data_IF_713118023070
#
_entry.id   IF_713118023070
#
_cell.length_a   1.000
_cell.length_b   1.000
_cell.length_c   1.000
_cell.angle_alpha   90.00
_cell.angle_beta   90.00
_cell.angle_gamma   90.00
#
_symmetry.space_group_name_H-M   'P 1'
#
loop_
_entity.id
_entity.type
_entity.pdbx_description
1 polymer ?
#
# COMPACT_ATOMS: atom_id res chain seq x y z
N UNK A 1 28.16 19.16 -17.40
CA UNK A 1 26.84 18.20 -17.72
C UNK A 1 26.99 17.21 -17.25
N UNK A 2 26.72 17.06 -16.24
CA UNK A 2 26.80 14.75 -16.19
C UNK A 2 25.55 14.22 -16.93
N UNK A 3 26.15 13.76 -17.87
CA UNK A 3 24.57 12.94 -18.63
C UNK A 3 24.62 11.69 -18.22
N UNK A 4 25.05 11.42 -16.80
CA UNK A 4 25.18 10.21 -16.07
C UNK A 4 23.72 9.56 -16.59
N UNK A 5 24.00 8.08 -16.37
CA UNK A 5 23.03 7.24 -16.55
C UNK A 5 21.83 6.91 -15.32
N UNK A 6 20.65 7.76 -15.39
CA UNK A 6 19.52 7.80 -14.53
C UNK A 6 19.00 6.68 -14.41
N UNK A 7 18.95 5.84 -13.35
CA UNK A 7 18.22 4.55 -13.49
C UNK A 7 16.71 4.67 -11.96
N UNK A 8 15.87 4.28 -12.65
CA UNK A 8 14.16 4.05 -11.79
C UNK A 8 13.74 2.87 -11.54
N UNK A 9 14.22 1.79 -10.30
CA UNK A 9 13.57 0.78 -9.93
C UNK A 9 12.11 0.62 -8.85
N UNK A 10 11.08 0.58 -9.80
CA UNK A 10 9.67 0.30 -9.74
C UNK A 10 9.41 -0.56 -8.59
N UNK A 11 9.31 -0.48 -7.25
CA UNK A 11 8.10 -1.32 -6.59
C UNK A 11 6.88 -1.69 -6.88
N UNK A 12 6.19 -2.60 -7.35
CA UNK A 12 4.62 -2.59 -8.61
C UNK A 12 4.07 -2.96 -7.22
N UNK A 13 3.97 -3.90 -6.47
CA UNK A 13 3.04 -4.13 -5.52
C UNK A 13 2.96 -2.95 -4.68
N UNK A 14 3.56 -2.17 -4.02
CA UNK A 14 3.64 -0.85 -3.06
C UNK A 14 3.20 0.32 -3.89
N UNK A 15 2.94 0.51 -5.48
CA UNK A 15 2.56 1.23 -6.26
C UNK A 15 1.31 1.24 -6.18
N UNK A 16 0.91 0.02 -6.55
CA UNK A 16 -0.55 -0.84 -7.00
C UNK A 16 -1.52 -0.71 -5.20
N UNK A 17 -1.00 -1.00 -4.45
CA UNK A 17 -1.64 -0.85 -3.38
C UNK A 17 -2.03 0.34 -3.15
N UNK A 18 -1.16 1.72 -3.29
CA UNK A 18 -0.91 2.51 -2.57
C UNK A 18 -1.96 3.42 -3.87
N UNK A 19 -2.42 3.12 -5.00
CA UNK A 19 -3.19 3.43 -6.21
C UNK A 19 -4.13 2.96 -5.63
N UNK A 20 -5.12 1.72 -5.40
CA UNK A 20 -5.90 0.97 -5.17
C UNK A 20 -6.70 1.53 -3.72
N UNK A 21 -5.76 1.99 -2.80
CA UNK A 21 -6.06 2.23 -1.13
C UNK A 21 -6.62 3.96 -1.74
N UNK A 22 -5.78 4.66 -2.41
CA UNK A 22 -6.39 6.09 -2.98
C UNK A 22 -7.30 6.37 -3.64
N UNK A 23 -8.13 5.63 -4.14
CA UNK A 23 -9.55 5.23 -4.57
C UNK A 23 -10.55 4.73 -4.16
N UNK A 24 -10.38 4.35 -2.50
CA UNK A 24 -10.88 3.06 -2.19
C UNK A 24 -12.45 3.80 -1.65
N UNK A 25 -12.63 5.14 -1.53
CA UNK A 25 -13.69 5.60 -1.17
C UNK A 25 -14.86 6.17 -2.44
N UNK A 26 -14.06 6.71 -3.42
CA UNK A 26 -14.49 6.62 -4.54
C UNK A 26 -13.56 5.74 -6.15
N UNK A 27 -14.22 4.44 -6.13
CA UNK A 27 -13.79 3.51 -6.61
C UNK A 27 -13.71 3.76 -8.29
N UNK A 28 -12.90 3.92 -9.17
CA UNK A 28 -13.06 3.83 -10.94
C UNK A 28 -13.65 2.54 -11.62
N UNK A 29 -14.74 2.86 -11.61
CA UNK A 29 -15.50 1.92 -12.36
C UNK A 29 -15.57 1.72 -13.90
N UNK A 30 -15.52 0.94 -14.26
CA UNK A 30 -15.88 1.07 -16.24
C UNK A 30 -17.39 0.69 -16.41
N UNK A 31 -17.69 0.79 -17.68
CA UNK A 31 -19.42 0.18 -17.65
C UNK A 31 -19.19 -1.43 -18.06
N UNK A 32 -18.63 -2.08 -17.51
CA UNK A 32 -18.29 -3.64 -17.57
C UNK A 32 -18.32 -3.94 -16.08
N UNK A 33 -18.52 -3.02 -15.22
CA UNK A 33 -18.65 -3.00 -13.67
C UNK A 33 -16.91 -3.17 -12.93
N UNK A 34 -15.99 -3.71 -13.87
CA UNK A 34 -14.44 -3.73 -13.48
C UNK A 34 -14.02 -2.80 -12.91
N UNK A 35 -12.86 -2.55 -11.71
CA UNK A 35 -12.44 -1.66 -10.49
C UNK A 35 -11.26 -1.43 -11.11
N UNK A 36 -10.72 -0.03 -11.92
CA UNK A 36 -10.04 0.05 -12.74
C UNK A 36 -9.11 1.03 -11.83
N UNK A 37 -9.53 1.56 -10.41
CA UNK A 37 -8.70 2.45 -9.46
C UNK A 37 -7.08 2.29 -9.59
N UNK A 38 -6.64 0.95 -9.28
CA UNK A 38 -5.24 0.27 -9.06
C UNK A 38 -4.56 0.53 -10.22
N UNK A 39 -4.75 0.18 -11.46
CA UNK A 39 -4.71 -0.02 -13.03
C UNK A 39 -4.49 2.14 -13.34
N UNK A 40 -5.40 2.55 -13.13
CA UNK A 40 -5.53 4.07 -13.05
C UNK A 40 -4.24 4.77 -12.73
N UNK A 41 -4.47 4.38 -11.34
CA UNK A 41 -3.50 5.15 -10.00
C UNK A 41 -1.61 4.97 -10.90
N UNK A 42 -1.89 3.07 -10.57
CA UNK A 42 -0.39 2.79 -11.26
C UNK A 42 0.37 3.72 -12.38
N UNK A 43 -0.25 3.59 -13.59
CA UNK A 43 -0.05 4.10 -14.95
C UNK A 43 -0.25 5.82 -14.91
N UNK A 44 -0.98 6.35 -13.67
CA UNK A 44 -0.82 7.99 -13.32
C UNK A 44 1.08 8.15 -13.08
N UNK A 45 1.06 7.76 -11.89
CA UNK A 45 2.42 7.48 -10.96
C UNK A 45 3.50 7.23 -12.13
N UNK A 46 3.48 6.17 -13.33
CA UNK A 46 4.52 5.73 -14.02
C UNK A 46 4.77 6.87 -15.04
N UNK A 47 3.30 7.47 -15.13
CA UNK A 47 3.76 8.52 -16.67
C UNK A 47 4.58 9.86 -15.88
N UNK A 48 4.11 10.26 -14.74
CA UNK A 48 4.52 11.11 -13.88
C UNK A 48 5.86 11.04 -13.36
N UNK A 49 6.34 9.89 -13.18
CA UNK A 49 8.11 9.65 -13.49
C UNK A 49 8.47 9.60 -14.88
N UNK A 50 7.80 9.40 -15.69
CA UNK A 50 8.62 9.03 -16.90
C UNK A 50 8.96 10.75 -17.48
N UNK A 51 7.68 11.35 -17.26
CA UNK A 51 7.79 12.95 -17.62
C UNK A 51 8.62 14.00 -16.91
N UNK A 52 8.37 13.60 -15.84
CA UNK A 52 9.37 14.59 -14.85
C UNK A 52 10.58 14.37 -14.81
N UNK A 53 10.52 13.12 -13.94
CA UNK A 53 12.26 12.35 -13.63
C UNK A 53 12.78 12.04 -15.39
N UNK A 54 12.26 11.94 -16.34
CA UNK A 54 12.97 11.70 -17.42
C UNK A 54 14.25 10.52 -17.02
N UNK A 55 13.76 9.26 -16.85
CA UNK A 55 14.88 8.45 -16.74
C UNK A 55 15.48 7.61 -17.93
N UNK A 56 16.85 7.29 -17.58
CA UNK A 56 17.71 7.11 -18.93
C UNK A 56 17.48 5.12 -18.98
N UNK A 57 17.05 4.58 -17.99
CA UNK A 57 17.10 3.66 -17.10
C UNK A 57 15.98 3.28 -16.61
N UNK A 58 14.81 2.17 -16.72
CA UNK A 58 14.14 1.51 -15.68
C UNK A 58 13.43 0.29 -15.79
N UNK A 59 13.48 -0.38 -14.61
CA UNK A 59 12.73 -1.45 -14.53
C UNK A 59 11.34 -1.11 -13.45
N UNK A 60 10.24 -2.41 -13.23
CA UNK A 60 9.52 -2.65 -12.70
C UNK A 60 9.78 -3.98 -11.74
N UNK A 61 9.96 -3.78 -10.85
CA UNK A 61 9.82 -5.21 -9.82
C UNK A 61 8.65 -5.94 -9.48
N UNK A 62 8.18 -7.02 -9.41
CA UNK A 62 7.08 -7.60 -8.90
C UNK A 62 7.52 -8.99 -8.06
N UNK A 63 6.94 -9.29 -6.99
CA UNK A 63 6.95 -10.41 -5.81
C UNK A 63 6.67 -11.24 -6.40
N UNK A 64 7.76 -12.95 -6.87
CA UNK A 64 6.71 -13.80 -7.88
C UNK A 64 5.48 -14.86 -6.88
N UNK A 65 5.04 -15.60 -7.57
CA UNK A 65 3.81 -16.74 -6.84
C UNK A 65 4.97 -16.82 -6.05
N UNK A 66 4.19 -17.56 -4.90
CA UNK A 66 4.64 -18.62 -4.29
C UNK A 66 5.60 -17.85 -2.93
N UNK A 67 5.81 -18.89 -1.87
CA UNK A 67 7.02 -18.37 -0.43
C UNK A 67 7.79 -17.55 -1.00
N UNK A 68 8.83 -17.04 -0.86
CA UNK A 68 10.36 -16.81 -0.30
C UNK A 68 11.25 -17.46 0.55
N UNK A 69 12.12 -17.16 0.87
CA UNK A 69 13.18 -17.74 1.57
C UNK A 69 13.06 -17.17 3.30
N UNK A 70 12.51 -15.95 3.31
CA UNK A 70 11.47 -15.66 4.36
C UNK A 70 10.70 -16.38 5.34
N UNK A 71 9.91 -16.33 4.07
CA UNK A 71 8.57 -17.55 4.46
C UNK A 71 9.04 -18.66 5.10
N UNK A 72 9.91 -19.74 4.44
CA UNK A 72 10.43 -20.78 4.00
C UNK A 72 11.47 -20.65 6.07
N UNK A 73 11.93 -19.62 6.53
CA UNK A 73 12.76 -19.29 7.63
C UNK A 73 11.10 -18.73 8.37
N UNK A 74 10.62 -18.52 8.34
CA UNK A 74 9.41 -18.07 9.56
C UNK A 74 7.84 -18.08 8.87
N UNK A 75 7.71 -19.25 8.94
CA UNK A 75 6.26 -19.79 8.57
C UNK A 75 5.23 -18.29 8.94
N UNK A 76 5.07 -17.95 10.05
CA UNK A 76 4.59 -16.38 10.50
C UNK A 76 4.71 -15.28 9.86
N UNK A 77 5.63 -15.30 9.34
CA UNK A 77 6.17 -14.42 8.33
C UNK A 77 5.29 -13.56 7.10
N UNK A 78 4.36 -12.25 7.33
CA UNK A 78 3.35 -11.61 6.83
C UNK A 78 1.97 -12.75 7.40
N UNK A 79 1.82 -13.71 7.55
CA UNK A 79 0.66 -14.43 7.91
C UNK A 79 -0.60 -13.67 8.55
N UNK A 80 -0.34 -12.55 8.74
CA UNK A 80 -1.56 -11.70 9.27
C UNK A 80 -2.10 -10.84 8.07
N UNK A 81 -1.45 -10.52 7.41
CA UNK A 81 -1.59 -10.01 6.08
C UNK A 81 -2.80 -10.55 5.65
N UNK A 82 -4.24 -9.50 5.41
CA UNK A 82 -5.35 -9.93 4.45
C UNK A 82 -5.04 -10.51 3.19
N UNK A 83 -5.82 -10.99 2.56
CA UNK A 83 -5.94 -11.73 1.15
C UNK A 83 -5.82 -10.61 0.23
N UNK A 84 -5.32 -10.32 -0.73
CA UNK A 84 -4.82 -9.57 -1.56
C UNK A 84 -6.23 -8.92 -2.76
N UNK A 85 -6.76 -7.92 -2.29
CA UNK A 85 -8.33 -7.66 -2.76
C UNK A 85 -8.70 -8.44 -3.98
N UNK A 86 -9.66 -8.54 -4.69
CA UNK A 86 -10.13 -9.27 -5.73
C UNK A 86 -9.47 -8.09 -6.92
N UNK A 87 -10.23 -6.82 -6.90
CA UNK A 87 -9.79 -5.58 -7.63
C UNK A 87 -8.27 -5.71 -8.10
N UNK A 88 -7.19 -5.91 -6.82
CA UNK A 88 -6.30 -5.51 -7.09
C UNK A 88 -5.16 -6.86 -8.29
N UNK A 89 -5.97 -8.20 -7.48
CA UNK A 89 -5.18 -9.13 -7.87
C UNK A 89 -5.98 -9.24 -9.85
N UNK A 90 -7.08 -8.70 -9.82
CA UNK A 90 -7.34 -8.72 -11.48
C UNK A 90 -6.66 -7.76 -12.10
N UNK A 91 -6.29 -6.93 -11.23
CA UNK A 91 -4.94 -5.67 -11.93
C UNK A 91 -3.95 -6.20 -12.24
N UNK A 92 -3.42 -6.57 -11.54
CA UNK A 92 -1.89 -6.99 -11.83
C UNK A 92 -1.55 -7.57 -13.11
N UNK A 93 -2.39 -8.69 -13.85
CA UNK A 93 -2.15 -9.18 -15.29
C UNK A 93 -2.16 -8.15 -16.27
N UNK A 94 -3.17 -7.11 -16.42
CA UNK A 94 -3.01 -5.72 -17.24
C UNK A 94 -2.43 -4.49 -17.17
N UNK A 95 -2.09 -4.90 -15.77
CA UNK A 95 -0.48 -3.64 -15.25
C UNK A 95 0.32 -4.50 -15.63
N UNK A 96 0.69 -5.71 -15.70
CA UNK A 96 2.22 -6.35 -16.36
C UNK A 96 1.55 -5.97 -17.90
N UNK A 97 0.34 -6.13 -18.68
CA UNK A 97 0.63 -5.41 -19.90
C UNK A 97 0.87 -4.58 -20.57
N UNK A 98 0.16 -3.59 -19.46
CA UNK A 98 0.86 -1.98 -20.05
C UNK A 98 2.22 -1.55 -19.65
N UNK A 99 2.74 -2.50 -18.37
CA UNK A 99 4.31 -2.43 -18.63
C UNK A 99 4.88 -2.91 -19.88
N UNK A 100 4.80 -3.97 -20.31
CA UNK A 100 5.19 -4.47 -21.28
C UNK A 100 4.88 -3.69 -22.51
N UNK A 101 3.81 -3.11 -22.47
CA UNK A 101 3.48 -1.43 -23.69
C UNK A 101 4.23 -0.73 -24.19
N UNK A 102 5.04 -0.44 -22.69
CA UNK A 102 5.99 0.55 -22.03
C UNK A 102 7.04 0.34 -22.69
N UNK A 103 7.23 -1.35 -22.76
CA UNK A 103 8.75 -1.78 -23.19
C UNK A 103 9.90 -1.54 -21.61
N UNK A 104 9.25 -1.90 -20.68
CA UNK A 104 9.68 -1.66 -19.75
C UNK A 104 9.67 -2.68 -18.94
N UNK A 105 11.23 -3.52 -18.77
CA UNK A 105 11.41 -5.11 -17.72
C UNK A 105 10.77 -5.12 -16.78
N UNK A 106 9.56 -6.50 -16.82
CA UNK A 106 9.51 -6.86 -15.25
C UNK A 106 10.92 -7.76 -14.45
N UNK A 107 10.64 -7.23 -13.52
CA UNK A 107 11.76 -8.28 -12.47
C UNK A 107 11.23 -8.99 -12.13
N UNK A 108 11.55 -9.92 -11.88
CA UNK A 108 10.63 -11.29 -11.00
C UNK A 108 11.33 -12.13 -11.04
N UNK A 109 11.97 -12.53 -9.83
CA UNK A 109 12.77 -13.89 -9.37
C UNK A 109 12.19 -14.64 -7.88
N UNK A 110 11.82 -16.28 -8.50
CA UNK A 110 11.04 -17.20 -7.36
C UNK A 110 11.71 -17.45 -6.44
N UNK A 111 11.50 -16.66 -5.13
CA UNK A 111 12.16 -17.40 -3.81
C UNK A 111 12.90 -15.89 -3.62
N UNK A 112 12.31 -14.69 -3.82
CA UNK A 112 12.75 -13.55 -3.92
C UNK A 112 11.75 -12.47 -3.62
N UNK A 113 11.88 -11.80 -2.77
CA UNK A 113 10.55 -10.23 -2.53
C UNK A 113 11.33 -9.31 -3.48
N UNK A 114 10.38 -8.73 -3.95
CA UNK A 114 10.49 -6.67 -4.97
C UNK A 114 11.54 -6.13 -4.32
N UNK A 115 11.82 -6.43 -2.95
CA UNK A 115 12.55 -5.24 -2.31
C UNK A 115 14.07 -6.28 -2.14
N UNK A 116 14.53 -7.39 -2.68
CA UNK A 116 15.47 -8.13 -2.59
C UNK A 116 16.09 -7.59 -3.93
N UNK A 117 14.97 -8.05 -4.79
CA UNK A 117 15.53 -7.63 -6.29
C UNK A 117 15.76 -5.92 -6.79
N UNK A 118 15.07 -5.10 -6.01
CA UNK A 118 15.62 -4.10 -6.10
C UNK A 118 16.89 -3.86 -5.76
N UNK A 119 16.95 -3.77 -4.18
CA UNK A 119 18.32 -3.96 -3.20
C UNK A 119 19.27 -4.50 -3.97
N UNK A 120 19.19 -5.47 -4.40
CA UNK A 120 20.24 -5.93 -5.21
C UNK A 120 20.77 -5.06 -6.65
N UNK A 121 19.91 -4.76 -7.46
CA UNK A 121 20.26 -4.32 -8.76
C UNK A 121 20.47 -2.56 -8.35
N UNK A 122 19.98 -1.85 -7.51
CA UNK A 122 20.35 -0.61 -6.86
C UNK A 122 21.75 -0.72 -6.56
N UNK A 123 22.33 -1.55 -5.91
CA UNK A 123 23.47 -1.66 -4.60
C UNK A 123 24.39 -1.90 -5.95
N UNK A 124 24.64 -3.02 -7.11
CA UNK A 124 25.32 -2.83 -7.82
C UNK A 124 25.30 -1.71 -8.79
N UNK A 125 24.01 -1.16 -8.99
CA UNK A 125 24.43 0.01 -10.11
C UNK A 125 24.90 1.45 -9.03
N UNK A 126 24.60 1.39 -7.95
CA UNK A 126 25.28 2.59 -7.10
C UNK A 126 27.09 1.91 -7.12
N UNK A 127 27.49 0.91 -6.81
CA UNK A 127 29.07 0.47 -6.72
C UNK A 127 29.38 0.71 -8.34
N UNK A 128 28.70 0.73 -9.46
CA UNK A 128 29.27 1.23 -10.50
C UNK A 128 29.51 3.09 -10.96
N UNK A 129 28.21 3.51 -9.98
CA UNK A 129 28.41 5.22 -10.17
C UNK A 129 27.36 5.38 -11.04
N UNK A 130 26.26 4.57 -11.10
CA UNK A 130 24.99 5.03 -11.61
C UNK A 130 24.12 5.49 -10.33
N UNK A 131 23.51 6.72 -10.95
CA UNK A 131 22.43 7.35 -9.78
C UNK A 131 21.18 6.42 -9.99
N UNK A 132 20.91 5.71 -8.99
CA UNK A 132 19.58 5.31 -8.62
C UNK A 132 18.65 5.56 -7.93
N UNK A 133 17.37 5.68 -7.87
CA UNK A 133 16.32 5.49 -7.83
C UNK A 133 15.22 4.29 -7.31
N UNK A 134 15.45 4.66 -6.37
CA UNK A 134 14.33 3.66 -5.64
C UNK A 134 12.76 3.53 -5.32
N UNK A 135 11.57 3.29 -6.30
CA UNK A 135 10.65 4.45 -6.39
C UNK A 135 9.55 3.74 -5.70
N UNK A 136 9.65 3.94 -3.93
CA UNK A 136 8.57 2.85 -3.24
C UNK A 136 8.49 3.41 -2.27
N UNK A 137 6.77 3.39 -1.37
CA UNK A 137 6.48 4.50 -0.05
C UNK A 137 7.46 3.62 0.87
N UNK A 138 7.57 2.43 0.77
CA UNK A 138 8.17 1.45 1.94
C UNK A 138 9.44 2.23 2.89
N UNK A 139 9.47 2.38 4.03
CA UNK A 139 10.59 2.58 4.61
C UNK A 139 11.59 1.67 4.65
N UNK A 140 11.46 0.36 4.88
CA UNK A 140 12.64 -0.78 4.66
C UNK A 140 13.86 -0.28 3.84
N UNK A 141 13.48 0.26 2.56
CA UNK A 141 14.56 0.42 2.08
C UNK A 141 15.28 1.46 1.87
N UNK A 142 15.08 2.19 3.02
CA UNK A 142 16.05 3.21 4.12
C UNK A 142 17.27 2.41 4.31
N UNK A 143 17.40 1.01 4.40
CA UNK A 143 18.61 0.34 4.76
C UNK A 143 19.74 0.39 3.32
N UNK A 144 19.42 0.83 2.19
CA UNK A 144 19.93 0.43 1.13
C UNK A 144 20.41 2.01 0.54
N UNK A 145 20.25 3.13 1.03
CA UNK A 145 20.15 4.39 0.69
C UNK A 145 21.81 4.59 0.69
N UNK A 146 22.54 5.17 0.04
CA UNK A 146 23.63 5.69 -0.38
C UNK A 146 24.25 6.70 -0.88
N UNK A 147 25.26 7.05 -1.53
CA UNK A 147 25.92 8.11 -2.28
C UNK A 147 25.30 8.42 -3.44
N UNK A 148 25.21 7.00 -4.32
CA UNK A 148 24.30 6.69 -5.37
C UNK A 148 23.11 6.05 -5.34
N UNK A 149 22.56 6.24 -4.28
CA UNK A 149 21.05 5.21 -4.06
C UNK A 149 20.49 5.91 -3.59
N UNK A 150 18.79 6.23 -4.24
CA UNK A 150 18.11 7.09 -3.08
C UNK A 150 16.46 6.39 -3.46
N UNK A 151 15.80 7.12 -2.40
CA UNK A 151 14.32 6.69 -2.00
C UNK A 151 13.63 7.44 -2.72
N UNK A 152 12.97 7.28 -3.64
CA UNK A 152 11.97 8.21 -4.58
C UNK A 152 10.25 7.83 -3.70
N UNK A 153 9.79 9.09 -2.85
CA UNK A 153 9.01 8.27 -2.45
C UNK A 153 7.76 9.10 -2.48
N UNK A 154 6.81 8.60 -3.02
CA UNK A 154 5.17 9.11 -3.46
C UNK A 154 4.78 10.05 -1.90
N UNK A 155 4.61 11.34 -2.06
CA UNK A 155 4.37 11.97 -0.63
C UNK A 155 2.50 12.15 -0.59
N UNK A 156 2.00 11.86 0.73
CA UNK A 156 0.53 12.03 1.09
C UNK A 156 0.14 13.78 0.34
N UNK A 157 0.65 14.99 0.31
CA UNK A 157 0.24 16.17 -0.07
C UNK A 157 0.37 16.20 -1.41
N UNK A 158 0.34 14.63 -2.61
CA UNK A 158 1.14 14.43 -3.63
C UNK A 158 2.17 15.20 -4.38
N UNK A 159 2.86 14.14 -5.26
CA UNK A 159 4.04 14.71 -5.56
C UNK A 159 5.09 13.54 -4.80
N UNK A 160 6.40 13.65 -4.89
CA UNK A 160 7.27 12.72 -4.47
C UNK A 160 8.27 13.88 -3.98
N UNK A 161 9.13 12.89 -3.37
CA UNK A 161 10.38 13.47 -2.10
C UNK A 161 11.55 12.30 -2.51
N UNK A 162 12.96 12.81 -2.45
CA UNK A 162 13.97 12.11 -2.67
C UNK A 162 14.26 11.88 -1.26
N UNK A 163 14.85 10.96 -1.04
CA UNK A 163 15.33 10.85 0.13
C UNK A 163 17.13 10.22 0.83
N UNK A 164 17.75 10.67 0.39
CA UNK A 164 19.29 10.35 0.60
C UNK A 164 19.73 10.11 1.97
N UNK A 165 20.86 10.00 2.17
CA UNK A 165 21.54 9.36 3.43
C UNK A 165 21.03 10.22 4.78
N UNK A 166 21.12 11.87 4.37
CA UNK A 166 20.84 12.47 5.47
C UNK A 166 19.55 12.97 5.88
N UNK A 167 18.61 12.89 4.94
CA UNK A 167 16.75 12.51 5.17
C UNK A 167 16.98 11.32 5.95
N UNK A 168 17.41 10.00 5.32
CA UNK A 168 16.96 9.13 5.97
C UNK A 168 17.62 8.91 7.76
N UNK A 169 18.97 9.26 7.91
CA UNK A 169 19.55 9.22 8.61
C UNK A 169 18.69 10.61 9.87
N UNK A 170 18.15 11.44 9.07
CA UNK A 170 17.82 12.33 9.94
C UNK A 170 16.16 11.98 10.22
N UNK A 171 15.13 10.68 9.61
CA UNK A 171 14.36 10.05 9.87
C UNK A 171 14.02 9.04 10.82
N UNK A 172 15.35 8.36 10.86
CA UNK A 172 15.69 7.52 11.77
C UNK A 172 16.09 7.66 12.84
N UNK A 173 16.50 8.98 13.02
CA UNK A 173 17.47 9.57 14.37
C UNK A 173 19.09 8.14 14.50
N UNK A 174 19.51 7.96 13.12
CA UNK A 174 20.57 7.00 13.17
C UNK A 174 21.75 7.71 12.62
N UNK A 175 22.97 7.18 12.71
CA UNK A 175 24.34 7.47 11.78
C UNK A 175 24.85 6.86 10.62
N UNK A 176 24.03 5.94 10.31
CA UNK A 176 24.19 5.45 8.86
C UNK A 176 22.63 4.60 8.29
N UNK A 177 22.36 4.63 7.16
CA UNK A 177 21.42 4.39 6.68
C UNK A 177 21.14 2.53 7.02
N UNK A 178 22.37 1.73 6.85
CA UNK A 178 22.30 0.46 7.12
C UNK A 178 21.73 0.06 8.48
N UNK A 179 21.99 1.26 9.54
CA UNK A 179 21.39 0.84 10.97
C UNK A 179 19.78 0.94 10.67
N UNK A 180 18.78 1.04 9.64
CA UNK A 180 17.70 1.00 9.78
C UNK A 180 17.48 -0.48 9.95
N UNK A 181 18.44 -1.69 9.45
CA UNK A 181 18.05 -3.04 9.37
C UNK A 181 18.18 -3.04 11.29
N UNK A 182 19.42 -2.56 11.61
CA UNK A 182 19.32 -2.55 13.58
C UNK A 182 18.37 -2.32 14.05
N UNK A 183 17.24 -1.06 13.36
CA UNK A 183 16.19 -0.54 13.95
C UNK A 183 14.91 -1.31 14.04
N UNK A 184 14.93 -2.23 12.68
CA UNK A 184 13.92 -2.69 12.34
C UNK A 184 13.98 -4.51 12.91
N UNK A 185 14.92 -5.02 13.56
CA UNK A 185 15.73 -6.33 14.43
C UNK A 185 14.96 -5.93 15.50
N UNK A 186 15.23 -4.79 16.17
CA UNK A 186 15.23 -4.57 17.61
C UNK A 186 13.31 -4.42 17.99
N UNK A 187 12.91 -3.18 16.93
CA UNK A 187 11.62 -2.98 16.99
C UNK A 187 10.96 -3.89 16.49
N UNK A 188 10.66 -5.08 15.56
CA UNK A 188 9.83 -5.77 15.01
C UNK A 188 9.48 -4.98 13.98
N UNK A 189 8.32 -5.40 13.34
CA UNK A 189 7.56 -4.67 12.29
C UNK A 189 6.33 -5.55 12.08
N UNK A 190 5.19 -4.81 12.09
CA UNK A 190 3.78 -5.67 12.72
C UNK A 190 3.39 -5.66 11.11
N UNK A 191 3.80 -5.50 10.46
CA UNK A 191 3.17 -5.32 8.71
C UNK A 191 3.70 -5.98 8.51
N UNK A 192 5.17 -6.79 8.87
CA UNK A 192 5.38 -8.03 7.82
C UNK A 192 5.73 -9.47 9.27
N UNK A 193 5.27 -8.89 10.63
CA UNK A 193 4.94 -10.10 11.50
C UNK A 193 6.53 -10.15 12.41
N UNK A 194 7.17 -9.44 11.97
CA UNK A 194 8.40 -9.46 11.93
C UNK A 194 8.65 -8.77 13.80
N UNK A 195 8.70 -10.39 15.27
CA UNK A 195 9.16 -9.86 16.19
C UNK A 195 9.63 -9.02 17.12
N UNK A 196 11.01 -8.50 16.36
CA UNK A 196 11.50 -7.72 17.38
C UNK A 196 12.12 -8.39 18.65
N UNK A 197 12.27 -7.16 19.99
CA UNK A 197 12.49 -7.65 21.13
C UNK A 197 11.26 -6.88 21.81
N UNK A 198 10.71 -8.04 22.50
CA UNK A 198 8.97 -7.71 23.62
C UNK A 198 9.48 -6.48 23.88
N UNK A 199 8.92 -5.72 24.01
CA UNK A 199 8.65 -4.06 24.31
C UNK A 199 9.97 -3.24 24.72
N UNK A 200 10.45 -3.58 23.21
CA UNK A 200 11.41 -2.26 23.11
C UNK A 200 10.96 -1.73 21.36
N UNK A 201 9.82 -0.70 21.81
CA UNK A 201 9.45 0.01 20.45
C UNK A 201 10.85 1.14 20.32
N UNK A 202 10.12 1.75 18.95
CA UNK A 202 10.63 2.53 18.14
C UNK A 202 12.11 3.35 18.96
N UNK A 203 11.85 4.59 19.83
CA UNK A 203 12.34 5.01 21.07
C UNK A 203 13.60 4.41 21.65
N UNK A 204 12.88 3.20 22.39
CA UNK A 204 14.21 2.46 22.92
C UNK A 204 15.32 2.04 21.75
N UNK A 205 14.58 1.64 20.71
CA UNK A 205 15.55 0.84 19.56
C UNK A 205 16.68 2.01 18.69
N UNK A 206 15.99 3.25 18.78
CA UNK A 206 16.79 4.34 18.31
C UNK A 206 17.91 4.42 19.66
N UNK A 207 17.94 4.81 21.10
CA UNK A 207 18.45 5.02 21.95
C UNK A 207 19.46 3.46 21.57
N UNK A 208 19.16 2.37 21.69
CA UNK A 208 20.10 1.38 21.53
C UNK A 208 20.91 1.46 20.49
N UNK A 209 20.35 1.65 19.45
CA UNK A 209 21.34 1.86 18.02
C UNK A 209 22.26 2.94 18.13
N UNK A 210 21.76 4.20 18.78
CA UNK A 210 22.40 5.53 18.97
C UNK A 210 24.05 5.21 19.76
N UNK A 211 23.43 4.56 20.87
CA UNK A 211 24.78 3.98 21.60
C UNK A 211 25.35 2.78 21.28
N UNK A 212 25.13 1.67 21.13
CA UNK A 212 25.46 0.64 20.53
C UNK A 212 25.98 0.17 18.63
N UNK A 213 25.49 1.45 18.24
CA UNK A 213 25.94 1.42 16.77
C UNK A 213 25.13 -0.30 16.03
N UNK A 214 25.14 -1.29 16.66
CA UNK A 214 24.82 -2.57 15.81
C UNK A 214 24.41 -3.50 16.90
N UNK A 215 23.06 -4.18 16.41
CA UNK A 215 22.67 -5.19 17.46
C UNK A 215 23.62 -6.45 17.88
N UNK A 216 24.91 -6.43 16.87
CA UNK A 216 25.79 -7.40 17.16
C UNK A 216 26.20 -6.82 18.89
N UNK A 217 27.20 -5.28 18.14
CA UNK A 217 27.67 -4.84 19.43
C UNK A 217 27.35 -4.62 20.71
N UNK A 218 25.57 -4.64 20.43
CA UNK A 218 24.59 -4.42 22.03
C UNK A 218 24.83 -5.66 22.33
N UNK A 219 24.73 -6.88 21.59
CA UNK A 219 24.48 -8.21 22.45
C UNK A 219 26.05 -8.72 23.26
N UNK A 220 26.72 -8.36 22.65
CA UNK A 220 28.42 -8.40 22.82
C UNK A 220 28.68 -7.67 24.47
N UNK A 221 27.88 -6.49 24.63
CA UNK A 221 28.11 -5.54 25.43
C UNK A 221 26.59 -5.49 26.50
N UNK A 222 26.23 -6.31 26.47
CA UNK A 222 24.45 -6.03 27.82
C UNK A 222 24.78 -6.07 28.93
N UNK A 223 26.10 -6.37 29.26
CA UNK A 223 26.41 -5.59 30.70
C UNK A 223 26.47 -4.55 30.71
N UNK A 224 26.63 -3.25 29.87
CA UNK A 224 25.82 -2.26 29.82
C UNK A 224 24.87 -1.32 30.52
N UNK A 225 23.74 -2.70 29.71
CA UNK A 225 22.72 -2.39 29.86
C UNK A 225 22.47 -2.87 31.24
N UNK A 226 21.15 -2.00 31.95
CA UNK A 226 20.63 -1.73 33.68
C UNK A 226 19.03 -2.16 33.38
N UNK A 227 18.59 -3.01 34.47
CA UNK A 227 17.54 -3.37 35.25
C UNK A 227 16.30 -4.49 33.63
N UNK A 228 15.56 -3.95 33.50
CA UNK A 228 14.39 -4.71 32.84
C UNK A 228 14.75 -5.02 31.30
N UNK A 229 15.54 -3.50 30.65
CA UNK A 229 15.85 -3.92 29.61
C UNK A 229 16.98 -4.71 29.30
N UNK A 230 17.98 -4.46 30.53
CA UNK A 230 19.41 -5.68 30.35
C UNK A 230 18.33 -7.14 30.14
N UNK A 231 17.69 -7.59 31.08
CA UNK A 231 16.81 -8.75 30.86
C UNK A 231 16.28 -9.00 29.57
N UNK A 232 15.66 -8.07 29.18
CA UNK A 232 14.89 -8.33 27.75
C UNK A 232 15.54 -8.84 26.45
N UNK A 233 16.81 -7.99 26.39
CA UNK A 233 18.04 -8.27 25.46
C UNK A 233 18.52 -9.27 25.99
N UNK A 234 18.85 -9.60 26.81
CA UNK A 234 20.05 -10.90 26.94
C UNK A 234 18.87 -12.12 26.71
N UNK A 235 17.25 -12.05 27.30
CA UNK A 235 16.65 -13.14 27.02
C UNK A 235 15.75 -13.58 25.64
N UNK A 236 15.52 -12.65 24.82
CA UNK A 236 15.79 -12.24 23.64
C UNK A 236 16.90 -12.36 22.13
N UNK A 237 17.80 -12.70 22.60
CA UNK A 237 19.18 -12.74 21.37
C UNK A 237 18.97 -13.38 20.70
N UNK A 238 18.32 -14.79 20.12
CA UNK A 238 18.36 -15.31 19.25
C UNK A 238 17.21 -14.57 18.37
N UNK A 239 15.70 -14.32 19.19
CA UNK A 239 14.41 -13.61 18.17
C UNK A 239 15.50 -12.19 17.38
N UNK A 240 15.57 -11.31 18.42
CA UNK A 240 16.48 -10.21 18.08
C UNK A 240 17.78 -10.16 16.60
N UNK A 241 18.19 -11.57 16.32
CA UNK A 241 19.16 -11.93 15.71
C UNK A 241 18.29 -12.23 14.08
N UNK A 242 17.28 -13.13 14.79
CA UNK A 242 16.21 -13.66 13.42
C UNK A 242 15.73 -12.13 13.23
N UNK A 243 14.74 -11.40 14.01
CA UNK A 243 14.41 -10.58 13.30
C UNK A 243 15.09 -9.32 12.57
N UNK A 244 16.14 -9.20 12.94
CA UNK A 244 17.35 -8.83 11.81
C UNK A 244 17.31 -9.29 10.54
N UNK A 245 18.00 -10.48 10.83
CA UNK A 245 17.97 -11.81 9.03
C UNK A 245 16.40 -11.17 8.43
N UNK A 246 15.53 -11.72 9.32
CA UNK A 246 13.90 -11.01 8.13
C UNK A 246 13.74 -9.82 7.84
N UNK A 247 14.26 -8.55 8.52
CA UNK A 247 14.42 -7.19 8.18
C UNK A 247 15.22 -7.11 7.11
N UNK A 248 16.12 -7.78 6.87
CA UNK A 248 17.50 -7.52 6.33
C UNK A 248 16.80 -7.77 4.33
N UNK A 249 17.17 -6.56 3.79
CA UNK A 249 16.61 -6.70 2.37
C UNK A 249 18.06 -7.68 1.90
N UNK A 250 17.71 -8.68 0.92
CA UNK A 250 19.22 -9.10 0.03
C UNK A 250 19.50 -8.47 -0.70
N UNK A 251 20.58 -8.15 -0.66
CA UNK A 251 21.46 -7.72 -2.07
C UNK A 251 22.83 -9.04 -3.21
N UNK A 252 22.11 -9.97 -3.06
CA UNK A 252 22.16 -11.31 -3.72
C UNK A 252 21.85 -12.02 -4.21
N UNK A 253 20.98 -11.60 -4.75
CA UNK A 253 19.79 -12.19 -5.40
C UNK A 253 20.15 -12.58 -6.61
N UNK A 254 20.11 -13.81 -7.36
CA UNK A 254 20.97 -14.59 -8.70
C UNK A 254 20.07 -13.71 -9.67
N UNK A 255 20.40 -12.26 -9.81
CA UNK A 255 20.10 -11.97 -10.69
C UNK A 255 20.86 -10.89 -11.33
N UNK A 256 21.17 -10.83 -11.90
CA UNK A 256 22.56 -9.56 -12.90
C UNK A 256 21.79 -8.56 -13.35
N UNK A 257 22.67 -6.95 -12.89
CA UNK A 257 22.42 -6.06 -13.73
C UNK A 257 22.76 -5.62 -15.16
N UNK A 258 21.69 -5.48 -15.97
CA UNK A 258 21.96 -5.58 -17.35
C UNK A 258 21.39 -4.46 -17.78
N UNK A 259 22.27 -3.57 -17.84
CA UNK A 259 21.94 -2.06 -18.07
C UNK A 259 21.16 -1.70 -19.29
N UNK A 260 21.71 -2.68 -20.32
CA UNK A 260 21.59 -2.37 -21.92
C UNK A 260 19.70 -3.01 -22.31
N UNK A 261 19.32 -3.84 -21.29
CA UNK A 261 18.11 -4.67 -20.91
C UNK A 261 17.16 -3.27 -20.20
N UNK A 262 17.63 -2.35 -19.59
CA UNK A 262 16.90 -1.25 -18.59
C UNK A 262 16.83 -0.05 -19.40
N UNK A 263 17.20 0.09 -20.92
CA UNK A 263 17.15 1.46 -21.48
C UNK A 263 15.90 1.75 -21.83
N UNK A 264 15.60 2.73 -21.06
CA UNK A 264 14.10 3.28 -21.53
C UNK A 264 13.84 3.57 -22.94
N UNK A 265 12.71 2.33 -23.94
CA UNK A 265 12.45 2.61 -25.07
C UNK A 265 11.43 3.30 -24.92
N UNK A 266 11.17 3.83 -26.57
CA UNK A 266 9.21 4.19 -26.52
C UNK A 266 8.42 3.16 -26.72
N UNK A 267 7.09 3.80 -26.12
CA UNK A 267 6.58 3.03 -25.99
C UNK A 267 5.24 2.68 -27.12
N UNK A 268 4.89 1.36 -27.21
CA UNK A 268 3.93 1.13 -28.18
C UNK A 268 2.80 1.28 -28.06
N UNK A 269 2.74 2.61 -28.72
CA UNK A 269 1.37 3.68 -28.79
C UNK A 269 -0.16 2.39 -29.01
N UNK A 270 0.04 1.62 -30.14
CA UNK A 270 -0.83 0.64 -30.19
C UNK A 270 -1.64 -0.58 -29.59
N UNK A 271 -0.50 -0.96 -28.92
CA UNK A 271 -0.62 -1.69 -27.50
C UNK A 271 -0.89 -0.99 -26.20
N UNK A 272 -1.00 0.40 -26.52
CA UNK A 272 -1.11 1.07 -24.85
C UNK A 272 -2.45 1.50 -25.10
N UNK A 273 -2.89 2.07 -26.48
CA UNK A 273 -4.24 2.39 -26.89
C UNK A 273 -5.02 1.22 -26.75
N UNK A 274 -5.18 0.13 -27.24
CA UNK A 274 -5.63 -0.99 -27.64
C UNK A 274 -6.12 -0.83 -25.38
N UNK A 275 -5.34 -1.18 -24.85
CA UNK A 275 -5.37 -1.43 -23.58
C UNK A 275 -6.69 -0.50 -22.71
N UNK A 276 -5.98 0.79 -23.29
CA UNK A 276 -6.75 2.04 -22.50
C UNK A 276 -7.94 2.08 -22.93
N UNK A 277 -8.01 1.66 -24.05
CA UNK A 277 -9.95 1.81 -24.91
C UNK A 277 -10.42 0.59 -23.94
N UNK A 278 -9.89 -0.50 -23.95
CA UNK A 278 -10.92 -1.76 -23.18
C UNK A 278 -11.28 -0.89 -21.95
N UNK A 279 -10.13 -0.16 -21.16
CA UNK A 279 -10.60 0.59 -19.86
C UNK A 279 -11.25 1.47 -19.78
N UNK A 280 -11.24 2.17 -20.66
CA UNK A 280 -12.51 3.43 -20.98
C UNK A 280 -11.14 4.48 -20.37
N UNK A 281 -10.44 4.22 -20.20
CA UNK A 281 -9.27 5.41 -19.99
C UNK A 281 -9.31 7.07 -20.84
N UNK A 282 -10.10 7.48 -21.62
CA UNK A 282 -10.29 8.28 -22.58
C UNK A 282 -8.95 9.35 -22.22
N UNK A 283 -9.15 10.01 -20.82
CA UNK A 283 -8.50 10.92 -20.17
C UNK A 283 -6.85 10.29 -20.57
N UNK A 284 -6.79 9.33 -20.58
CA UNK A 284 -4.65 8.58 -20.78
C UNK A 284 -4.76 8.96 -21.83
N UNK A 285 -5.67 8.29 -22.77
CA UNK A 285 -5.22 8.10 -24.22
C UNK A 285 -4.89 9.61 -24.70
N UNK A 286 -6.07 10.94 -24.22
CA UNK A 286 -5.52 12.03 -24.80
C UNK A 286 -4.26 12.98 -24.60
N UNK A 287 -4.15 12.28 -22.86
CA UNK A 287 -2.43 12.65 -22.31
C UNK A 287 -1.40 11.81 -22.80
N UNK A 288 -1.44 11.14 -23.12
CA UNK A 288 -0.13 10.13 -23.08
C UNK A 288 -0.07 9.70 -24.41
N UNK A 289 -0.98 9.37 -25.56
CA UNK A 289 -0.81 9.04 -26.80
C UNK A 289 -1.06 10.08 -28.04
N UNK A 290 -1.36 11.18 -27.81
CA UNK A 290 -1.98 12.22 -28.01
C UNK A 290 -0.42 13.43 -28.23
N UNK A 291 0.56 12.86 -29.38
CA UNK A 291 1.75 13.85 -29.21
C UNK A 291 0.78 15.43 -30.01
N UNK A 292 1.35 16.21 -29.07
CA UNK A 292 1.18 17.39 -29.36
C UNK A 292 1.94 18.45 -30.59
N UNK A 293 1.20 18.37 -31.87
CA UNK A 293 1.05 18.77 -32.88
C UNK A 293 1.43 20.15 -32.92
N UNK A 294 2.29 20.48 -32.11
CA UNK A 294 3.13 21.92 -31.85
C UNK A 294 4.28 21.69 -32.17
N UNK A 295 5.17 21.87 -33.07
CA UNK A 295 6.05 21.90 -33.55
C UNK A 295 6.56 21.56 -34.75
N UNK A 296 6.26 22.13 -36.02
CA UNK A 296 6.68 23.12 -37.10
C UNK A 296 5.50 23.98 -38.16
N UNK A 297 5.63 24.91 -37.98
CA UNK A 297 5.95 26.42 -38.28
C UNK A 297 4.73 26.56 -39.53
N UNK A 298 4.52 27.45 -40.22
CA UNK A 298 3.86 28.41 -41.25
C UNK A 298 3.23 29.39 -41.14
N UNK A 299 2.88 30.45 -40.85
CA UNK A 299 2.45 31.69 -41.04
C UNK A 299 1.31 31.41 -42.13
N UNK A 300 -0.18 31.56 -42.10
CA UNK A 300 -0.49 33.09 -42.42
C UNK A 300 -1.99 33.41 -41.79
N UNK A 301 -1.79 35.01 -41.89
CA UNK A 301 -3.01 35.72 -40.86
C UNK A 301 -4.57 35.88 -41.82
N UNK A 302 -4.91 35.70 -40.97
CA UNK A 302 -6.43 37.12 -40.89
C UNK A 302 -7.62 36.79 -40.32
N UNK A 303 -7.94 37.60 -39.09
CA UNK A 303 -9.02 38.17 -38.96
C UNK A 303 -10.03 37.80 -38.07
N UNK A 304 -10.00 38.25 -36.57
CA UNK A 304 -11.21 38.97 -36.25
C UNK A 304 -11.71 38.49 -34.81
N UNK A 305 -11.31 38.72 -33.56
CA UNK A 305 -12.27 39.08 -32.81
C UNK A 305 -13.58 38.30 -32.81
N UNK A 306 -13.39 37.88 -30.98
CA UNK A 306 -14.48 37.98 -29.87
C UNK A 306 -13.78 37.28 -28.43
N UNK A 307 -13.63 38.05 -27.65
CA UNK A 307 -13.65 37.34 -26.35
C UNK A 307 -15.00 37.25 -25.56
N UNK A 308 -14.84 35.54 -25.11
CA UNK A 308 -15.32 34.93 -23.85
C UNK A 308 -14.53 34.61 -22.83
N UNK A 309 -13.88 34.69 -21.56
CA UNK A 309 -13.11 33.96 -21.07
C UNK A 309 -14.41 33.15 -20.23
N UNK A 310 -13.49 31.50 -20.40
CA UNK A 310 -14.03 30.21 -19.42
C UNK A 310 -12.10 29.98 -19.56
N UNK A 311 -11.66 29.88 -18.33
CA UNK A 311 -10.33 29.64 -17.55
C UNK A 311 -10.07 28.08 -17.84
N UNK A 312 -9.34 27.22 -18.60
CA UNK A 312 -9.14 26.00 -18.28
C UNK A 312 -9.03 25.56 -16.53
N UNK A 313 -9.74 24.18 -16.81
CA UNK A 313 -9.39 23.72 -15.38
C UNK A 313 -7.89 23.24 -15.34
N UNK A 314 -7.94 23.72 -14.47
CA UNK A 314 -6.86 23.38 -13.97
C UNK A 314 -6.81 21.58 -13.67
N UNK A 315 -5.46 21.00 -13.60
CA UNK A 315 -5.53 19.94 -13.69
C UNK A 315 -6.21 19.29 -12.17
N UNK A 316 -6.63 18.17 -12.39
CA UNK A 316 -7.45 17.55 -11.02
C UNK A 316 -5.92 17.23 -10.00
N UNK A 317 -5.97 17.36 -8.86
CA UNK A 317 -5.23 16.84 -7.93
C UNK A 317 -4.92 15.10 -8.41
N UNK A 318 -3.94 14.53 -8.51
CA UNK A 318 -3.35 13.55 -8.77
C UNK A 318 -4.10 12.37 -7.85
N UNK A 319 -4.48 12.61 -6.73
CA UNK A 319 -5.32 12.18 -5.82
C UNK A 319 -6.05 12.94 -5.16
N UNK A 320 -7.27 12.61 -4.64
CA UNK A 320 -8.05 12.97 -3.60
C UNK A 320 -7.76 13.32 -2.49
N UNK A 321 -7.94 14.85 -1.97
CA UNK A 321 -7.15 15.39 -0.64
C UNK A 321 -8.34 14.58 0.35
N UNK A 322 -7.81 14.30 1.54
CA UNK A 322 -8.75 13.55 2.81
C UNK A 322 -9.61 12.25 2.83
N UNK A 323 -9.23 11.46 3.96
CA UNK A 323 -9.65 10.83 4.42
C UNK A 323 -9.11 9.44 4.76
N UNK A 324 -9.23 9.89 6.20
CA UNK A 324 -8.26 8.70 6.40
C UNK A 324 -8.96 7.70 7.12
N UNK A 325 -9.54 6.27 7.12
CA UNK A 325 -10.18 5.38 7.50
C UNK A 325 -9.37 4.08 7.69
N UNK A 326 -9.04 3.53 8.95
CA UNK A 326 -8.83 2.25 9.44
C UNK A 326 -8.98 0.97 8.17
N UNK A 327 -7.26 0.83 7.72
CA UNK A 327 -7.10 -0.73 7.54
C UNK A 327 -5.46 -0.88 7.90
N UNK A 328 -5.51 -2.00 8.98
CA UNK A 328 -3.75 -2.46 9.72
C UNK A 328 -2.49 -1.59 8.58
N UNK A 329 -1.96 -1.01 9.20
CA UNK A 329 -0.32 -0.97 9.20
C UNK A 329 0.83 -1.33 7.92
N UNK A 330 -0.03 -1.41 7.12
CA UNK A 330 0.75 -1.35 5.65
C UNK A 330 1.60 0.45 5.91
N UNK A 331 1.00 1.19 6.54
CA UNK A 331 1.55 2.54 6.43
C UNK A 331 1.32 3.65 7.17
N UNK A 332 1.24 2.22 9.00
CA UNK A 332 0.40 3.43 9.85
C UNK A 332 2.17 3.53 10.52
N UNK A 333 2.74 4.16 10.51
CA UNK A 333 4.31 4.63 10.68
C UNK A 333 4.15 6.12 10.43
N UNK A 334 3.41 6.35 9.90
CA UNK A 334 3.79 8.40 9.64
C UNK A 334 2.90 9.08 10.99
N UNK A 335 4.16 9.19 11.42
CA UNK A 335 3.88 10.39 13.10
C UNK A 335 3.77 11.52 11.99
N UNK A 336 2.71 11.80 12.30
CA UNK A 336 2.83 13.46 12.40
C UNK A 336 3.48 14.02 12.77
N UNK A 337 4.30 15.15 12.12
CA UNK A 337 5.21 16.06 12.68
C UNK A 337 4.16 17.20 13.70
N UNK A 338 4.85 17.42 14.83
CA UNK A 338 4.12 18.64 15.81
C UNK A 338 2.47 19.44 15.79
N UNK A 339 1.53 19.18 16.42
CA UNK A 339 0.75 20.24 16.59
C UNK A 339 0.56 21.84 16.32
N UNK A 340 0.74 21.90 14.95
CA UNK A 340 0.18 23.15 14.10
C UNK A 340 -1.12 23.01 14.64
N UNK A 341 -1.80 24.32 15.21
CA UNK A 341 -3.34 23.97 15.58
C UNK A 341 -4.34 23.44 14.87
N UNK A 342 -5.01 22.31 15.42
CA UNK A 342 -5.78 21.69 14.69
C UNK A 342 -7.13 22.29 13.98
N UNK A 343 -7.00 22.33 12.82
CA UNK A 343 -8.16 22.89 11.89
C UNK A 343 -9.01 21.88 12.47
N UNK A 344 -10.39 22.44 13.06
CA UNK A 344 -11.58 20.87 13.25
C UNK A 344 -11.91 20.54 12.42
N UNK A 345 -11.71 19.16 12.13
CA UNK A 345 -12.18 18.70 10.63
C UNK A 345 -13.65 18.63 10.98
N UNK A 346 -14.67 18.82 10.06
CA UNK A 346 -16.28 18.90 10.32
C UNK A 346 -16.50 17.51 9.84
N UNK A 347 -15.56 17.12 10.38
CA UNK A 347 -16.16 15.48 10.43
C UNK A 347 -17.11 14.96 11.85
N UNK A 348 -17.76 14.35 11.62
CA UNK A 348 -18.86 13.57 12.17
C UNK A 348 -18.25 12.37 13.20
N UNK A 349 -17.69 12.43 14.76
CA UNK A 349 -17.53 11.27 14.66
C UNK A 349 -18.49 10.77 15.73
N UNK A 350 -18.32 9.18 15.80
CA UNK A 350 -19.50 8.45 16.99
C UNK A 350 -19.47 9.39 18.21
N UNK A 351 -19.11 10.17 18.93
CA UNK A 351 -18.89 11.00 20.09
C UNK A 351 -20.41 12.04 19.39
N UNK A 352 -20.06 12.39 18.45
CA UNK A 352 -20.70 13.72 18.00
C UNK A 352 -22.31 13.09 17.59
N UNK A 353 -22.47 12.28 17.33
CA UNK A 353 -23.60 11.28 16.17
C UNK A 353 -24.79 10.99 17.43
N UNK A 354 -26.21 11.51 16.74
CA UNK A 354 -26.97 10.59 18.15
C UNK A 354 -27.33 9.43 17.22
N UNK A 355 -26.81 8.03 17.74
CA UNK A 355 -27.25 6.66 17.54
C UNK A 355 -28.03 6.18 18.23
N UNK A 356 -28.07 5.04 17.21
CA UNK A 356 -29.24 3.87 18.05
C UNK A 356 -29.25 2.46 17.85
N UNK A 357 -28.11 1.68 18.67
CA UNK A 357 -27.35 0.41 18.32
C UNK A 357 -28.46 -0.25 19.22
N UNK A 358 -28.91 -1.14 19.28
CA UNK A 358 -29.45 -2.45 20.27
C UNK A 358 -29.65 -3.86 20.00
N UNK A 359 -28.98 -4.01 21.06
CA UNK A 359 -28.42 -6.01 21.26
C UNK A 359 -29.77 -6.42 21.25
N UNK A 360 -30.23 -7.44 20.13
CA UNK A 360 -30.89 -8.30 20.60
C UNK A 360 -30.77 -9.73 20.49
N UNK A 361 -30.93 -9.72 21.83
CA UNK A 361 -29.90 -10.97 22.44
C UNK A 361 -31.62 -11.99 23.34
N UNK A 362 -32.72 -11.64 23.08
CA UNK A 362 -34.18 -11.87 23.35
C UNK A 362 -34.66 -12.41 22.42
N UNK A 363 -35.72 -13.56 22.53
CA UNK A 363 -36.51 -13.94 21.43
C UNK A 363 -37.67 -12.74 21.46
N UNK A 364 -38.02 -12.21 22.73
CA UNK A 364 -38.94 -11.07 21.98
C UNK A 364 -38.50 -10.06 21.14
N UNK A 365 -37.30 -9.51 21.54
CA UNK A 365 -36.37 -8.35 20.53
C UNK A 365 -36.82 -8.51 19.15
N UNK A 366 -36.00 -9.97 19.17
CA UNK A 366 -35.97 -10.67 17.66
C UNK A 366 -37.48 -11.11 16.73
N UNK A 367 -38.31 -10.75 17.73
CA UNK A 367 -39.65 -11.21 17.25
C UNK A 367 -39.93 -9.26 16.52
N UNK A 368 -39.89 -8.52 17.41
CA UNK A 368 -40.26 -6.88 17.42
C UNK A 368 -39.13 -6.53 16.09
N UNK A 369 -38.05 -6.93 16.03
CA UNK A 369 -37.13 -6.45 14.45
C UNK A 369 -37.30 -7.37 13.59
N UNK A 370 -37.30 -8.18 13.40
CA UNK A 370 -38.36 -9.03 12.54
C UNK A 370 -39.51 -8.15 11.77
N UNK A 371 -40.44 -7.65 12.55
CA UNK A 371 -41.43 -6.92 11.95
C UNK A 371 -41.69 -5.78 11.54
N UNK A 372 -40.28 -5.06 12.18
CA UNK A 372 -39.76 -3.93 11.58
C UNK A 372 -39.06 -4.05 10.03
N UNK A 373 -38.05 -5.34 10.45
CA UNK A 373 -37.30 -5.44 8.86
C UNK A 373 -38.33 -5.66 8.20
N UNK A 374 -39.64 -6.60 8.25
CA UNK A 374 -40.36 -6.61 6.88
C UNK A 374 -41.07 -5.79 6.62
N UNK A 375 -41.46 -4.55 7.68
CA UNK A 375 -41.85 -3.28 6.31
C UNK A 375 -41.00 -2.10 5.77
N UNK A 376 -39.56 -2.47 6.02
CA UNK A 376 -38.62 -1.70 5.58
C UNK A 376 -38.71 -1.59 4.10
N UNK A 377 -38.25 -0.56 3.56
CA UNK A 377 -37.90 -0.29 2.08
C UNK A 377 -36.61 -0.77 1.56
N UNK A 378 -35.86 -0.50 2.36
CA UNK A 378 -34.51 -0.62 2.46
C UNK A 378 -33.75 -1.34 3.88
N UNK A 379 -32.96 -3.13 3.29
CA UNK A 379 -32.25 -2.99 4.57
C UNK A 379 -30.87 -3.67 4.03
N UNK A 380 -30.35 -2.88 4.76
CA UNK A 380 -28.61 -3.42 5.34
C UNK A 380 -28.35 -4.65 6.25
N UNK A 381 -28.16 -5.81 5.38
CA UNK A 381 -27.52 -6.61 5.92
C UNK A 381 -25.66 -7.29 6.19
N UNK A 382 -25.26 -7.34 7.07
CA UNK A 382 -23.83 -7.79 7.25
C UNK A 382 -23.93 -9.08 8.67
N UNK A 383 -23.05 -10.02 8.21
CA UNK A 383 -22.77 -10.96 8.77
C UNK A 383 -21.79 -11.27 9.49
N UNK A 384 -21.78 -11.60 11.40
CA UNK A 384 -20.20 -12.32 11.47
C UNK A 384 -19.74 -13.30 11.51
N UNK A 385 -19.17 -13.83 11.05
CA UNK A 385 -18.39 -15.72 11.16
C UNK A 385 -17.04 -15.76 11.43
N UNK A 386 -16.44 -17.29 11.68
CA UNK A 386 -15.59 -17.80 12.35
C UNK A 386 -14.27 -17.63 11.28
N UNK A 387 -14.81 -17.55 10.32
CA UNK A 387 -13.38 -17.52 9.15
C UNK A 387 -14.24 -17.08 7.61
N UNK A 388 -13.72 -16.95 6.65
CA UNK A 388 -13.75 -16.52 5.37
C UNK A 388 -14.58 -17.66 4.43
N UNK A 389 -13.57 -18.62 4.98
CA UNK A 389 -14.40 -20.00 4.07
C UNK A 389 -15.96 -20.42 4.42
N UNK A 390 -16.45 -20.27 3.28
CA UNK A 390 -18.37 -20.42 3.36
C UNK A 390 -18.17 -21.94 4.20
N UNK A 391 -17.70 -22.99 3.58
CA UNK A 391 -17.90 -24.19 4.16
C UNK A 391 -17.63 -24.34 5.35
N UNK A 392 -16.56 -24.01 5.93
CA UNK A 392 -16.16 -24.00 7.23
C UNK A 392 -16.39 -23.19 7.93
N UNK A 393 -17.11 -22.14 7.87
CA UNK A 393 -17.41 -20.76 8.74
C UNK A 393 -18.63 -20.91 9.49
N UNK A 394 -18.49 -20.57 10.76
CA UNK A 394 -19.28 -20.73 11.64
C UNK A 394 -20.12 -19.36 11.86
N UNK A 395 -21.58 -19.25 11.68
CA UNK A 395 -22.02 -17.40 12.14
C UNK A 395 -22.50 -17.42 13.39
N UNK A 396 -21.52 -16.43 13.98
CA UNK A 396 -21.54 -15.90 15.18
C UNK A 396 -22.22 -14.40 15.45
N UNK A 397 -22.90 -13.87 14.14
CA UNK A 397 -23.89 -12.92 14.54
C UNK A 397 -24.46 -12.23 13.13
N UNK A 398 -25.47 -11.85 13.07
CA UNK A 398 -26.27 -10.87 12.26
C UNK A 398 -26.78 -9.58 12.49
N UNK A 399 -26.06 -8.32 11.65
CA UNK A 399 -26.28 -7.07 11.73
C UNK A 399 -27.41 -6.55 11.06
N UNK A 400 -28.00 -5.54 11.46
CA UNK A 400 -28.99 -4.92 10.68
C UNK A 400 -29.48 -3.48 10.79
N UNK A 401 -29.40 -3.07 9.75
CA UNK A 401 -30.09 -1.32 9.56
C UNK A 401 -30.93 -1.19 8.41
N UNK A 402 -31.78 0.10 9.01
CA UNK A 402 -33.06 -0.23 7.92
C UNK A 402 -33.14 1.75 7.87
N UNK A 403 -32.29 2.47 8.99
CA UNK A 403 -32.31 3.61 8.62
C UNK A 403 -30.64 4.62 9.22
N UNK A 404 -30.83 5.06 8.97
CA UNK A 404 -28.97 6.33 9.15
C UNK A 404 -29.06 6.10 10.72
N UNK A 405 -28.00 5.58 11.54
CA UNK A 405 -27.51 5.81 12.69
C UNK A 405 -28.32 5.18 13.29
N UNK A 406 -29.12 3.73 12.96
CA UNK A 406 -29.87 3.07 13.89
C UNK A 406 -29.08 1.51 13.07
N UNK A 407 -28.68 0.97 14.11
CA UNK A 407 -28.24 -0.51 13.83
C UNK A 407 -28.75 -2.00 14.91
N UNK A 408 -28.85 -3.03 14.60
CA UNK A 408 -29.58 -4.04 15.43
C UNK A 408 -28.59 -5.17 15.30
N UNK A 409 -27.92 -6.08 16.68
CA UNK A 409 -27.09 -6.95 16.10
C UNK A 409 -28.03 -8.09 17.05
N UNK A 410 -27.71 -9.13 16.31
CA UNK A 410 -28.40 -10.30 16.41
C UNK A 410 -26.73 -11.23 16.79
N UNK A 411 -26.90 -11.96 18.14
CA UNK A 411 -26.14 -12.48 18.53
C UNK A 411 -26.38 -13.91 18.40
N UNK A 412 -25.23 -14.70 17.68
CA UNK A 412 -25.98 -16.53 16.99
C UNK A 412 -24.63 -17.28 18.39
N UNK A 413 -25.65 -18.23 18.88
CA UNK A 413 -24.48 -19.26 19.79
C UNK A 413 -23.93 -20.11 18.83
N UNK A 414 -22.69 -20.82 19.38
CA UNK A 414 -21.74 -21.51 18.58
C UNK A 414 -22.79 -23.24 18.63
N UNK A 415 -23.70 -23.72 19.30
CA UNK A 415 -24.71 -24.20 19.54
C UNK A 415 -25.47 -24.47 17.97
N UNK A 416 -24.86 -25.68 16.71
CA UNK A 416 -25.46 -25.24 15.62
C UNK A 416 -27.09 -25.09 15.54
N UNK A 417 -27.69 -26.07 16.73
CA UNK A 417 -29.38 -26.47 16.70
C UNK A 417 -30.19 -25.22 16.77
N UNK A 418 -29.06 -24.38 18.18
CA UNK A 418 -29.76 -22.94 18.30
C UNK A 418 -29.51 -22.21 17.68
N UNK A 419 -28.22 -21.69 16.67
CA UNK A 419 -28.12 -21.21 15.69
C UNK A 419 -28.69 -21.41 14.87
N UNK A 420 -29.40 -22.35 14.41
CA UNK A 420 -30.22 -22.50 13.32
C UNK A 420 -32.13 -22.05 13.01
N UNK A 421 -31.97 -22.07 15.18
CA UNK A 421 -33.13 -22.07 14.92
C UNK A 421 -33.30 -20.20 15.13
N UNK A 422 -32.39 -19.81 15.76
CA UNK A 422 -32.28 -18.19 15.19
C UNK A 422 -32.38 -17.80 13.77
N UNK A 423 -31.43 -18.12 13.21
CA UNK A 423 -31.39 -18.01 11.55
C UNK A 423 -32.87 -18.35 11.16
N UNK A 424 -33.64 -19.21 11.43
CA UNK A 424 -35.01 -19.78 10.44
C UNK A 424 -36.23 -18.93 11.07
N UNK A 425 -36.02 -17.73 12.60
CA UNK A 425 -37.06 -17.09 13.00
C UNK A 425 -36.74 -15.56 12.08
N UNK A 426 -35.73 -15.53 11.08
CA UNK A 426 -35.37 -14.36 10.36
C UNK A 426 -35.74 -14.78 8.63
N UNK A 427 -36.02 -16.34 8.64
CA UNK A 427 -36.07 -16.49 7.24
C UNK A 427 -37.53 -15.85 6.45
N UNK A 428 -38.41 -15.43 6.84
CA UNK A 428 -39.03 -14.16 6.29
C UNK A 428 -38.85 -12.85 5.65
N UNK A 429 -37.96 -12.29 6.70
CA UNK A 429 -36.44 -11.61 6.15
C UNK A 429 -36.27 -11.54 4.98
N UNK A 430 -35.24 -12.90 5.16
CA UNK A 430 -34.58 -13.45 4.01
C UNK A 430 -34.88 -13.52 2.54
N UNK A 431 -36.47 -14.03 2.83
CA UNK A 431 -37.20 -14.45 1.22
C UNK A 431 -38.56 -13.51 1.00
N UNK A 432 -38.11 -12.02 1.30
CA UNK A 432 -39.40 -10.86 1.39
C UNK A 432 -38.62 -10.99 -0.14
N UNK A 433 -39.58 -11.17 -1.07
CA UNK A 433 -39.49 -10.25 -2.57
C UNK A 433 -39.94 -8.81 -2.63
N UNK A 434 -40.45 -8.03 -1.20
CA UNK A 434 -40.60 -7.09 -1.44
C UNK A 434 -39.85 -5.65 -0.91
N UNK A 435 -38.91 -6.22 -0.40
CA UNK A 435 -37.40 -5.50 0.36
C UNK A 435 -36.16 -5.22 0.06
#
# INVERSE_FOLDING_TARGET
>A
MDSGNKLFLLDAYALIYRAYYAFIKNPRINSKGFNTSAILGFVNTLEEVLKKENPTHIGVAFDPAGPTFRHEAFEQYKAQREETPEAIRLSVPIIKDIIRAYRIPILEVAGYEADDVIGTLATEAGRQGITTYMMTPDKDYGQLVSDKVFMYRPKHTGGFEVMGVEEVKAKFDIQSPTQVIDMLGLMGDSSDNIPGCPGVGEKTAQKLVSEFGSIENLLEHTDQLKGALKTKVETNREMITFSKFLATIKIDVPIQLEMDALVREEADENSLRSIFEELEFRTLIDRVLKKDISGNGITSATGSKVATGKSAPSPLPLFPEEGGGMQGDLFANFTPDEPGEAKKSNLETLESLTYCYQLIDTEEKRREIIQKLLTSKILSLDTETTGTEPMDAELVGMSFSIAENEAFYVPVPSDQDEALKIVNEFRPVFENENS
#
